data_IF_651012232514
#
_entry.id   IF_651012232514
#
_cell.length_a   1.000
_cell.length_b   1.000
_cell.length_c   1.000
_cell.angle_alpha   90.00
_cell.angle_beta   90.00
_cell.angle_gamma   90.00
#
_symmetry.space_group_name_H-M   'P 1'
#
loop_
_entity.id
_entity.type
_entity.pdbx_description
1 polymer ?
#
# COMPACT_ATOMS: atom_id res chain seq x y z
N UNK A 1 15.60 1.86 -0.60
CA UNK A 1 13.85 2.10 -1.78
C UNK A 1 14.02 0.46 -2.04
N UNK A 2 13.09 0.19 -1.27
CA UNK A 2 11.77 -1.44 -2.16
C UNK A 2 10.60 -0.95 -2.24
N UNK A 3 10.64 -1.89 -3.53
CA UNK A 3 8.99 -1.73 -4.05
C UNK A 3 8.31 -3.41 -4.00
N UNK A 4 7.06 -3.24 -3.30
CA UNK A 4 6.39 -4.22 -2.39
C UNK A 4 5.09 -4.28 -3.83
N UNK A 5 4.19 -5.45 -4.34
CA UNK A 5 3.80 -5.28 -5.18
C UNK A 5 2.49 -6.28 -4.96
N UNK A 6 1.42 -5.82 -5.28
CA UNK A 6 0.14 -7.33 -5.09
C UNK A 6 -0.70 -6.79 -5.98
N UNK A 7 -1.20 -7.63 -6.77
CA UNK A 7 -2.72 -8.10 -6.77
C UNK A 7 -4.19 -8.43 -5.88
N UNK A 8 -5.09 -7.77 -6.05
CA UNK A 8 -6.09 -7.70 -4.97
C UNK A 8 -7.09 -7.23 -5.42
N UNK A 9 -8.28 -8.35 -6.04
CA UNK A 9 -9.94 -7.85 -6.38
C UNK A 9 -9.70 -7.05 -7.58
N UNK A 10 -8.76 -7.51 -8.22
CA UNK A 10 -8.93 -6.24 -9.79
C UNK A 10 -8.00 -4.77 -8.97
N UNK A 11 -7.60 -4.85 -7.96
CA UNK A 11 -6.64 -3.42 -7.77
C UNK A 11 -4.97 -4.17 -8.11
N UNK A 12 -4.14 -3.09 -8.75
CA UNK A 12 -3.10 -3.51 -8.26
C UNK A 12 -2.53 -2.62 -7.70
N UNK A 13 -1.56 -2.99 -6.33
CA UNK A 13 -1.20 -2.32 -4.94
C UNK A 13 0.35 -2.46 -5.21
N UNK A 14 0.98 -1.12 -5.35
CA UNK A 14 2.30 -0.77 -5.17
C UNK A 14 2.76 0.04 -3.71
N UNK A 15 3.72 -0.57 -3.08
CA UNK A 15 3.89 -0.25 -1.43
C UNK A 15 5.61 0.11 -1.61
N UNK A 16 6.23 1.50 -1.97
CA UNK A 16 7.60 1.63 -1.76
C UNK A 16 7.85 2.18 -0.26
N UNK A 17 8.63 1.54 0.17
CA UNK A 17 9.44 1.40 1.22
C UNK A 17 10.77 2.14 1.33
N UNK A 18 11.42 2.84 1.95
CA UNK A 18 12.12 4.04 1.67
C UNK A 18 12.57 4.28 2.91
N UNK A 19 13.95 4.18 3.18
CA UNK A 19 15.26 3.85 4.56
C UNK A 19 15.23 5.42 4.95
N UNK A 20 14.46 6.08 5.94
CA UNK A 20 15.21 7.11 6.44
C UNK A 20 16.17 6.73 7.90
N UNK A 21 16.94 7.38 8.83
CA UNK A 21 17.79 7.19 9.60
C UNK A 21 17.00 6.80 11.03
N UNK A 22 15.56 7.56 11.11
CA UNK A 22 14.85 7.16 12.47
C UNK A 22 13.29 6.19 11.92
N UNK A 23 12.93 6.38 11.05
CA UNK A 23 11.43 6.23 9.91
C UNK A 23 11.69 5.25 8.89
N UNK A 24 10.45 4.75 8.64
CA UNK A 24 10.21 4.09 7.30
C UNK A 24 9.83 5.42 6.41
N UNK A 25 10.06 5.75 5.62
CA UNK A 25 9.06 6.56 4.52
C UNK A 25 8.22 5.48 3.76
N UNK A 26 6.62 5.32 3.27
CA UNK A 26 5.73 4.81 3.04
C UNK A 26 5.09 5.52 1.98
N UNK A 27 5.21 4.93 0.64
CA UNK A 27 4.49 5.61 -0.77
C UNK A 27 3.25 4.36 -1.08
N UNK A 28 1.67 4.29 -0.98
CA UNK A 28 1.59 3.72 -1.69
C UNK A 28 0.84 4.39 -2.62
N UNK A 29 0.49 3.37 -4.08
CA UNK A 29 -0.28 3.57 -4.84
C UNK A 29 -1.06 2.72 -5.56
N UNK A 30 -2.31 2.84 -5.50
CA UNK A 30 -3.17 1.48 -6.16
C UNK A 30 -3.57 2.16 -7.13
N UNK A 31 -3.72 1.05 -7.94
CA UNK A 31 -4.30 1.36 -9.79
C UNK A 31 -5.69 0.01 -9.90
N UNK A 32 -6.37 0.40 -10.67
CA UNK A 32 -7.67 -0.57 -10.60
C UNK A 32 -7.32 -1.13 -11.95
N UNK A 33 -6.99 -2.42 -12.14
CA UNK A 33 -6.56 -3.18 -13.47
C UNK A 33 -7.36 -2.98 -14.37
N UNK A 34 -8.70 -2.83 -14.44
CA UNK A 34 -9.78 -2.55 -15.46
C UNK A 34 -9.61 -1.61 -16.15
N UNK A 35 -9.40 -0.29 -15.28
CA UNK A 35 -9.34 1.07 -16.04
C UNK A 35 -7.95 1.87 -16.24
N UNK A 36 -7.29 1.18 -15.51
CA UNK A 36 -5.46 1.59 -15.74
C UNK A 36 -5.05 2.79 -14.77
N UNK A 37 -6.77 3.03 -14.18
CA UNK A 37 -7.00 4.63 -13.40
C UNK A 37 -6.26 4.64 -11.98
N UNK A 38 -5.46 4.94 -11.30
CA UNK A 38 -5.20 5.90 -10.10
C UNK A 38 -6.00 5.58 -9.25
N UNK A 39 -6.26 5.02 -8.53
CA UNK A 39 -7.59 4.96 -7.45
C UNK A 39 -7.40 5.99 -6.36
N UNK A 40 -7.46 6.95 -6.52
CA UNK A 40 -7.87 8.32 -6.03
C UNK A 40 -7.22 8.44 -4.05
N UNK A 41 -8.39 7.76 -3.67
CA UNK A 41 -8.37 7.42 -2.29
C UNK A 41 -7.46 6.25 -1.23
N UNK A 42 -6.66 6.41 -2.76
CA UNK A 42 -5.64 4.82 -1.98
C UNK A 42 -4.46 5.35 -2.38
N UNK A 43 -3.74 6.48 -2.44
CA UNK A 43 -2.74 7.44 -2.22
C UNK A 43 -2.06 7.99 -1.26
N UNK A 44 -1.56 7.79 -0.52
CA UNK A 44 -0.88 8.00 0.62
C UNK A 44 0.63 7.97 1.45
N UNK A 45 0.96 8.87 1.94
CA UNK A 45 2.55 9.00 2.21
C UNK A 45 2.48 8.75 3.93
N UNK A 46 3.10 7.82 4.33
CA UNK A 46 3.22 7.23 6.06
C UNK A 46 4.65 7.56 6.67
N UNK A 47 4.83 7.94 8.04
CA UNK A 47 5.97 7.56 8.11
C UNK A 47 5.98 6.57 9.72
N UNK A 48 6.29 5.53 9.53
CA UNK A 48 6.47 4.29 10.60
C UNK A 48 7.72 4.42 11.62
N UNK A 49 7.75 4.16 12.72
CA UNK A 49 9.10 3.59 13.18
C UNK A 49 9.92 2.69 12.93
N UNK A 50 11.17 2.89 12.86
CA UNK A 50 11.83 1.43 12.79
C UNK A 50 12.13 0.52 13.65
N UNK A 51 11.02 0.26 14.13
CA UNK A 51 10.84 -1.02 15.30
C UNK A 51 10.42 -2.00 14.22
N UNK A 52 10.45 -2.14 13.59
CA UNK A 52 9.78 -3.71 12.36
C UNK A 52 10.86 -3.63 11.38
N UNK A 53 10.93 -4.91 10.81
CA UNK A 53 11.61 -4.92 9.23
C UNK A 53 10.73 -4.43 8.20
N UNK A 54 11.84 -3.55 6.96
CA UNK A 54 11.45 -3.22 5.80
C UNK A 54 9.80 -4.02 5.35
N UNK A 55 9.99 -5.74 5.31
CA UNK A 55 9.31 -6.14 5.09
C UNK A 55 7.86 -6.16 5.63
N UNK A 56 7.76 -6.32 7.18
CA UNK A 56 6.67 -6.38 8.16
C UNK A 56 5.83 -5.07 7.60
N UNK A 57 6.48 -3.72 7.59
CA UNK A 57 5.94 -2.60 7.33
C UNK A 57 5.67 -2.85 6.31
N UNK A 58 5.95 -3.27 5.32
CA UNK A 58 5.48 -3.40 3.58
C UNK A 58 3.84 -4.53 4.15
N UNK A 59 4.15 -5.62 4.26
CA UNK A 59 2.88 -6.21 4.54
C UNK A 59 1.69 -6.06 5.23
N UNK A 60 2.36 -5.33 6.27
CA UNK A 60 1.38 -4.48 7.09
C UNK A 60 0.41 -3.53 6.26
N UNK A 61 1.19 -2.76 5.72
CA UNK A 61 -0.03 -1.36 4.92
C UNK A 61 -0.33 -2.37 3.51
N UNK A 62 -0.27 -2.88 3.04
CA UNK A 62 -0.33 -4.02 2.07
C UNK A 62 -1.61 -4.76 2.30
N UNK A 63 -1.95 -5.17 3.86
CA UNK A 63 -2.70 -6.06 4.27
C UNK A 63 -4.13 -4.76 4.76
N UNK A 64 -4.19 -3.44 4.98
CA UNK A 64 -4.32 -2.81 5.39
C UNK A 64 -4.99 -1.91 4.12
N UNK A 65 -4.44 -1.86 3.11
CA UNK A 65 -5.08 -1.45 1.79
C UNK A 65 -6.07 -2.63 1.35
N UNK A 66 -5.95 -3.66 1.25
CA UNK A 66 -6.41 -4.85 0.81
C UNK A 66 -7.67 -4.85 1.91
N UNK A 67 -7.59 -4.58 2.90
CA UNK A 67 -8.79 -5.05 3.68
C UNK A 67 -9.64 -3.71 3.63
N UNK A 68 -8.92 -2.33 2.90
CA UNK A 68 -9.93 -0.86 2.82
C UNK A 68 -10.52 -1.19 1.47
N UNK A 69 -10.10 -1.87 0.65
CA UNK A 69 -10.50 -2.30 -0.60
C UNK A 69 -11.53 -3.29 -0.81
N UNK A 70 -11.89 -4.00 0.26
CA UNK A 70 -12.98 -5.09 0.82
C UNK A 70 -13.85 -4.22 0.89
N UNK A 71 -13.76 -3.71 1.81
CA UNK A 71 -14.72 -2.81 2.67
C UNK A 71 -15.51 -2.18 1.35
N UNK A 72 -14.81 -1.65 0.31
CA UNK A 72 -15.20 -0.32 -0.29
C UNK A 72 -15.88 -1.50 -1.91
N UNK A 73 -15.58 -2.28 -1.99
CA UNK A 73 -15.92 -3.94 -2.94
C UNK A 73 -17.18 -4.13 -2.25
N UNK A 74 -17.32 -4.73 -1.01
CA UNK A 74 -18.42 -5.29 -0.67
C UNK A 74 -19.43 -4.66 0.11
N UNK A 75 -19.37 -3.17 -0.24
CA UNK A 75 -20.39 -2.41 0.40
C UNK A 75 -21.73 -2.15 -0.93
N UNK A 76 -21.66 -2.70 -1.88
CA UNK A 76 -22.92 -2.73 -2.97
C UNK A 76 -23.61 -3.99 -2.31
#
# INVERSE_FOLDING_TARGET
MAVHHKHHNGFEIYVTVDECPTQWRILVTVTEHATGRPFPKAQGQRQLAKDQSEQDVANSIIAEVCKSLDRLNGAS
#
